data_IF_223410563334
#
_entry.id   IF_223410563334
#
_cell.length_a   1.000
_cell.length_b   1.000
_cell.length_c   1.000
_cell.angle_alpha   90.00
_cell.angle_beta   90.00
_cell.angle_gamma   90.00
#
_symmetry.space_group_name_H-M   'P 1'
#
loop_
_entity.id
_entity.type
_entity.pdbx_description
1 polymer ?
#
# COMPACT_ATOMS: atom_id res chain seq x y z
N UNK A 1 -0.98 -2.89 8.08
CA UNK A 1 -0.03 -1.60 7.92
C UNK A 1 0.73 -1.60 6.68
N UNK A 2 0.19 -1.32 5.32
CA UNK A 2 0.67 -1.10 4.22
C UNK A 2 2.32 -0.20 4.99
N UNK A 3 3.20 -0.47 3.58
CA UNK A 3 4.23 0.24 3.38
C UNK A 3 3.43 1.32 2.78
N UNK A 4 3.79 2.41 3.41
CA UNK A 4 3.92 4.19 3.29
C UNK A 4 4.29 4.41 1.51
N UNK A 5 3.70 3.25 0.76
CA UNK A 5 3.86 3.25 -0.75
C UNK A 5 2.62 3.83 -1.35
N UNK A 6 2.82 4.67 -2.56
CA UNK A 6 1.92 5.24 -2.81
C UNK A 6 0.53 4.62 -3.28
N UNK A 7 -0.53 4.39 -3.70
CA UNK A 7 -1.35 3.57 -3.90
C UNK A 7 -1.10 3.50 -5.75
N UNK A 8 -0.68 2.12 -5.93
CA UNK A 8 -0.54 1.30 -6.42
C UNK A 8 -2.20 1.71 -7.01
N UNK A 9 -2.43 2.63 -8.30
CA UNK A 9 -3.99 2.21 -8.84
C UNK A 9 -3.78 1.02 -9.53
N UNK A 10 -4.85 0.71 -9.62
CA UNK A 10 -5.53 -0.57 -10.53
C UNK A 10 -4.89 -0.50 -11.89
N UNK A 11 -3.85 -1.20 -12.48
CA UNK A 11 -3.66 -1.46 -13.28
C UNK A 11 -4.52 -1.40 -14.66
N UNK A 12 -4.22 -0.36 -15.31
CA UNK A 12 -5.25 -0.24 -16.68
C UNK A 12 -5.16 -1.82 -17.51
N UNK A 13 -6.00 -2.46 -16.99
CA UNK A 13 -5.79 -4.48 -17.23
C UNK A 13 -6.56 -5.32 -16.19
N UNK A 14 -7.50 -5.11 -16.11
CA UNK A 14 -8.43 -6.42 -15.61
C UNK A 14 -8.00 -8.15 -16.09
N UNK A 15 -7.75 -8.60 -15.81
CA UNK A 15 -7.33 -9.69 -16.19
C UNK A 15 -8.53 -10.35 -17.42
N UNK A 16 -7.81 -10.30 -18.83
CA UNK A 16 -8.82 -11.03 -19.65
C UNK A 16 -9.41 -12.43 -19.08
N UNK A 17 -10.22 -12.41 -18.98
CA UNK A 17 -11.19 -13.43 -19.24
C UNK A 17 -12.11 -13.20 -20.29
N UNK A 18 -12.10 -14.09 -21.42
CA UNK A 18 -13.35 -14.23 -22.14
C UNK A 18 -12.54 -13.14 -23.47
N UNK A 19 -12.69 -13.70 -25.06
CA UNK A 19 -12.81 -14.94 -25.85
C UNK A 19 -11.93 -15.60 -26.69
N UNK A 20 -11.39 -16.53 -26.18
CA UNK A 20 -11.13 -17.52 -27.42
C UNK A 20 -11.89 -18.50 -27.47
N UNK A 21 -12.20 -18.39 -28.77
CA UNK A 21 -12.92 -18.82 -30.00
C UNK A 21 -11.81 -20.00 -30.93
N UNK A 22 -12.23 -21.05 -30.16
CA UNK A 22 -11.56 -21.58 -31.11
C UNK A 22 -11.04 -22.11 -32.89
N UNK A 23 -9.95 -21.74 -33.50
CA UNK A 23 -9.53 -22.35 -34.80
C UNK A 23 -8.12 -23.46 -34.28
N UNK A 24 -8.15 -24.61 -34.73
CA UNK A 24 -6.87 -25.03 -34.93
C UNK A 24 -5.97 -25.25 -36.04
N UNK A 25 -4.82 -25.22 -35.80
CA UNK A 25 -3.79 -25.21 -36.57
C UNK A 25 -2.92 -26.80 -36.51
N UNK A 26 -3.57 -27.21 -37.77
CA UNK A 26 -2.96 -28.87 -38.16
C UNK A 26 -1.30 -28.69 -38.14
N UNK A 27 -0.78 -29.55 -37.32
CA UNK A 27 0.71 -29.11 -37.21
C UNK A 27 1.88 -29.70 -38.24
N UNK A 28 2.68 -29.72 -38.40
CA UNK A 28 3.98 -30.14 -38.86
C UNK A 28 5.21 -30.25 -37.76
N UNK A 29 6.12 -31.45 -37.80
CA UNK A 29 7.34 -31.61 -37.34
C UNK A 29 7.41 -31.63 -35.92
N UNK A 30 7.87 -32.48 -35.35
CA UNK A 30 8.70 -32.59 -34.17
C UNK A 30 9.19 -31.73 -33.40
N UNK A 31 8.73 -30.56 -32.44
CA UNK A 31 9.34 -29.36 -32.12
C UNK A 31 10.85 -30.21 -31.17
N UNK A 32 12.06 -29.37 -31.10
CA UNK A 32 13.05 -30.02 -29.95
C UNK A 32 12.58 -29.72 -28.85
N UNK A 33 12.93 -30.13 -27.91
CA UNK A 33 12.76 -29.50 -26.30
C UNK A 33 13.18 -28.16 -26.47
N UNK A 34 12.48 -27.01 -26.25
CA UNK A 34 12.48 -26.03 -25.92
C UNK A 34 13.65 -25.79 -24.74
N UNK A 35 14.30 -24.95 -24.81
CA UNK A 35 15.47 -24.40 -24.28
C UNK A 35 14.52 -24.31 -22.74
N UNK A 36 15.16 -24.42 -21.41
CA UNK A 36 14.33 -24.06 -20.21
C UNK A 36 14.34 -22.61 -19.93
N UNK A 37 13.81 -21.35 -20.24
CA UNK A 37 14.52 -20.42 -20.02
C UNK A 37 14.16 -19.59 -18.70
N UNK A 38 13.42 -20.21 -17.51
CA UNK A 38 12.89 -19.69 -16.64
C UNK A 38 14.31 -19.62 -15.24
N UNK A 39 15.22 -18.64 -15.04
CA UNK A 39 16.22 -18.29 -14.60
C UNK A 39 15.93 -18.91 -13.23
N UNK A 40 14.87 -19.28 -12.28
CA UNK A 40 14.47 -19.10 -10.70
C UNK A 40 15.21 -20.78 -10.56
N UNK A 41 15.20 -21.40 -11.17
CA UNK A 41 15.94 -23.28 -10.81
C UNK A 41 17.53 -22.80 -10.86
N UNK A 42 18.36 -21.99 -11.66
CA UNK A 42 19.47 -21.86 -11.24
C UNK A 42 20.15 -20.67 -10.30
N UNK A 43 19.04 -19.72 -10.39
CA UNK A 43 19.33 -18.23 -8.90
C UNK A 43 20.09 -19.07 -7.25
N UNK A 44 20.84 -18.53 -6.77
CA UNK A 44 21.12 -18.63 -5.74
C UNK A 44 20.10 -17.93 -4.87
N UNK A 45 20.22 -18.51 -3.46
CA UNK A 45 19.12 -18.14 -2.74
C UNK A 45 19.98 -16.80 -2.14
N UNK A 46 18.91 -15.30 -1.62
CA UNK A 46 19.24 -14.56 -0.68
C UNK A 46 19.22 -15.36 0.50
N UNK A 47 20.62 -14.60 1.11
CA UNK A 47 20.25 -14.69 2.75
C UNK A 47 19.43 -13.95 3.20
N UNK A 48 18.33 -14.03 3.75
CA UNK A 48 16.94 -13.48 4.25
C UNK A 48 17.40 -14.33 5.45
N UNK A 49 18.05 -12.92 6.99
CA UNK A 49 17.90 -13.06 8.13
C UNK A 49 16.29 -12.38 8.69
N UNK A 50 15.96 -13.62 9.09
CA UNK A 50 14.54 -13.19 9.88
C UNK A 50 15.11 -12.56 11.33
N UNK A 51 14.22 -11.82 12.18
CA UNK A 51 14.25 -11.62 13.54
C UNK A 51 13.50 -12.58 14.34
N UNK A 52 13.99 -13.10 15.35
CA UNK A 52 13.27 -14.57 16.37
C UNK A 52 12.83 -13.10 17.17
N UNK A 53 11.95 -14.04 17.45
CA UNK A 53 11.54 -13.42 19.12
C UNK A 53 12.49 -12.85 20.36
N UNK A 54 13.53 -14.37 20.54
CA UNK A 54 14.33 -14.06 21.51
C UNK A 54 15.75 -13.11 21.35
N UNK A 55 15.48 -11.96 19.89
CA UNK A 55 16.44 -11.46 20.01
C UNK A 55 15.90 -9.88 19.83
N UNK A 56 14.54 -9.31 20.99
CA UNK A 56 14.28 -8.27 20.98
C UNK A 56 13.97 -8.01 22.70
N UNK A 57 13.93 -6.87 22.52
CA UNK A 57 13.46 -5.95 23.95
C UNK A 57 12.24 -6.91 24.20
N UNK A 58 12.18 -7.07 25.67
CA UNK A 58 10.97 -7.19 26.41
C UNK A 58 9.65 -6.55 26.27
N UNK A 59 8.91 -7.15 26.23
CA UNK A 59 7.58 -5.88 26.47
C UNK A 59 7.06 -5.58 25.16
N UNK A 60 6.51 -4.98 24.90
CA UNK A 60 5.59 -3.61 23.73
C UNK A 60 6.65 -3.05 23.20
N UNK A 61 7.68 -2.69 23.09
CA UNK A 61 9.16 -2.15 22.35
C UNK A 61 9.68 -3.52 21.93
N UNK A 62 9.56 -4.44 21.88
CA UNK A 62 10.06 -5.32 21.38
C UNK A 62 9.23 -5.87 20.32
N UNK A 63 7.93 -6.11 20.54
CA UNK A 63 6.72 -6.01 19.36
C UNK A 63 6.69 -4.91 18.30
N UNK A 64 7.17 -3.84 18.68
CA UNK A 64 7.18 -2.36 17.91
C UNK A 64 8.36 -3.30 17.09
N UNK A 65 9.05 -3.37 17.44
CA UNK A 65 10.72 -3.80 16.55
C UNK A 65 10.19 -4.88 15.52
N UNK A 66 9.75 -5.89 15.98
CA UNK A 66 9.40 -7.17 15.04
C UNK A 66 8.06 -6.60 14.50
N UNK A 67 7.42 -5.85 14.63
CA UNK A 67 6.24 -5.36 13.50
C UNK A 67 7.17 -4.23 12.66
N UNK A 68 8.64 -3.32 12.78
CA UNK A 68 9.01 -2.84 12.16
C UNK A 68 9.68 -3.62 11.14
N UNK A 69 10.06 -4.88 11.25
CA UNK A 69 11.00 -5.45 10.91
C UNK A 69 9.96 -6.84 9.81
N UNK A 70 8.51 -6.66 9.88
CA UNK A 70 7.89 -7.42 9.10
C UNK A 70 7.95 -8.92 9.78
N UNK A 71 8.25 -9.32 11.01
CA UNK A 71 8.34 -10.50 11.63
C UNK A 71 7.00 -10.86 12.33
N UNK A 72 5.75 -11.14 11.57
CA UNK A 72 4.66 -10.94 11.63
C UNK A 72 4.52 -12.38 12.78
N UNK A 73 5.14 -14.08 12.40
CA UNK A 73 5.12 -14.76 12.83
C UNK A 73 5.21 -14.79 14.34
N UNK A 74 6.88 -14.41 14.56
CA UNK A 74 7.47 -13.85 16.10
C UNK A 74 6.53 -13.08 16.80
N UNK A 75 5.76 -11.71 16.38
CA UNK A 75 5.05 -10.64 16.58
C UNK A 75 3.89 -11.31 17.36
N UNK A 76 3.33 -12.18 16.22
CA UNK A 76 2.02 -13.01 16.87
C UNK A 76 1.80 -13.71 18.06
N UNK A 77 2.87 -14.21 18.07
CA UNK A 77 3.47 -15.46 18.93
C UNK A 77 3.77 -14.54 20.59
N UNK A 78 4.89 -13.68 20.30
CA UNK A 78 5.02 -12.88 21.26
C UNK A 78 4.01 -12.06 21.81
N UNK A 79 2.96 -11.17 21.30
CA UNK A 79 2.00 -10.70 21.96
C UNK A 79 0.81 -11.23 22.58
N UNK A 80 0.48 -12.54 21.98
CA UNK A 80 -0.23 -13.59 22.44
C UNK A 80 0.07 -14.08 23.40
N UNK A 81 1.68 -14.20 23.71
CA UNK A 81 1.92 -14.64 25.57
C UNK A 81 1.87 -13.94 26.18
N UNK A 82 2.48 -12.43 26.18
CA UNK A 82 1.80 -10.91 26.75
C UNK A 82 0.56 -11.15 27.36
N UNK A 83 -0.47 -11.12 26.25
CA UNK A 83 -1.98 -11.30 26.79
C UNK A 83 -2.23 -12.83 27.40
N UNK A 84 -1.68 -13.54 27.34
CA UNK A 84 -1.67 -14.73 28.56
C UNK A 84 -2.02 -14.36 29.95
N UNK A 85 -0.79 -13.93 29.86
CA UNK A 85 0.00 -13.11 31.34
C UNK A 85 -0.69 -11.93 31.83
N UNK A 86 -1.47 -11.90 31.27
CA UNK A 86 -2.31 -10.21 31.38
C UNK A 86 -3.07 -9.62 32.59
N UNK A 87 -3.24 -10.56 33.64
CA UNK A 87 -3.09 -10.57 35.06
C UNK A 87 -2.03 -9.42 35.67
N UNK A 88 -1.26 -9.03 34.78
CA UNK A 88 0.05 -7.91 35.61
C UNK A 88 -0.16 -7.27 34.59
N UNK A 89 -0.92 -6.78 33.16
CA UNK A 89 -0.53 -5.85 32.67
C UNK A 89 -1.93 -4.57 32.77
N UNK A 90 -1.52 -3.22 33.12
CA UNK A 90 -2.11 -2.54 32.74
C UNK A 90 -3.57 -2.06 31.36
N UNK A 91 -4.91 -1.90 31.74
CA UNK A 91 -5.47 -1.97 30.32
C UNK A 91 -5.17 -1.22 29.71
N UNK A 92 -4.45 -0.14 29.51
CA UNK A 92 -3.41 0.43 28.46
C UNK A 92 -2.56 -0.48 27.79
N UNK A 93 -2.04 -0.87 28.45
CA UNK A 93 -0.87 -1.78 28.50
C UNK A 93 -1.45 -3.18 27.59
N UNK A 94 -2.63 -3.75 27.93
CA UNK A 94 -3.25 -4.87 27.63
C UNK A 94 -3.74 -4.42 25.66
N UNK A 95 -4.91 -3.37 25.56
CA UNK A 95 -5.01 -2.44 24.06
C UNK A 95 -3.99 -2.27 23.54
N UNK A 96 -2.87 -1.91 23.76
CA UNK A 96 -1.40 -1.73 23.01
C UNK A 96 -1.14 -3.04 22.47
N UNK A 97 -1.01 -4.01 23.39
CA UNK A 97 -0.59 -5.62 22.84
C UNK A 97 -1.23 -6.36 22.28
N UNK A 98 -2.90 -6.07 22.30
CA UNK A 98 -3.79 -6.38 21.15
C UNK A 98 -3.92 -5.61 19.92
N UNK A 99 -3.54 -4.32 19.82
CA UNK A 99 -3.36 -3.83 18.49
C UNK A 99 -2.25 -4.61 17.96
N UNK A 100 -1.04 -4.52 18.67
CA UNK A 100 -0.16 -5.34 17.60
C UNK A 100 -1.08 -6.80 17.34
N UNK A 101 -1.12 -7.64 18.61
CA UNK A 101 -1.85 -9.15 18.36
C UNK A 101 -2.40 -9.44 16.47
N UNK A 102 -3.76 -8.32 16.88
CA UNK A 102 -4.72 -8.43 15.70
C UNK A 102 -4.10 -7.49 14.19
N UNK A 103 -3.11 -6.90 14.70
CA UNK A 103 -2.05 -6.36 13.27
C UNK A 103 -1.46 -7.55 12.46
N UNK A 104 -0.91 -8.36 13.51
CA UNK A 104 0.04 -9.60 13.15
C UNK A 104 -0.79 -10.56 12.77
N UNK A 105 -1.84 -10.81 12.52
CA UNK A 105 -3.05 -11.52 12.57
C UNK A 105 -3.58 -11.18 10.86
N UNK A 106 -3.69 -9.60 11.06
CA UNK A 106 -4.30 -9.29 9.31
C UNK A 106 -3.24 -8.91 8.82
N UNK A 107 -1.69 -9.10 8.95
CA UNK A 107 -0.15 -9.39 8.39
C UNK A 107 -0.37 -10.54 7.61
N UNK A 108 -0.55 -11.97 8.39
CA UNK A 108 -0.90 -12.80 8.03
C UNK A 108 -2.29 -13.87 7.19
N UNK A 109 -3.28 -12.96 7.12
CA UNK A 109 -4.33 -13.02 6.47
C UNK A 109 -5.13 -14.00 7.42
N UNK A 110 -4.61 -13.90 8.74
CA UNK A 110 -6.15 -14.31 9.79
C UNK A 110 -6.66 -13.59 9.99
N UNK A 111 -7.91 -13.35 8.90
CA UNK A 111 -8.55 -12.13 9.21
C UNK A 111 -9.74 -12.73 10.27
N UNK A 112 -10.41 -13.68 10.09
CA UNK A 112 -11.35 -13.80 10.78
C UNK A 112 -10.88 -14.17 12.65
N UNK A 113 -9.87 -14.37 12.83
CA UNK A 113 -9.56 -14.76 14.10
C UNK A 113 -8.62 -12.99 14.33
N UNK A 114 -8.42 -11.98 13.51
CA UNK A 114 -8.04 -10.91 13.95
C UNK A 114 -9.69 -9.97 14.14
N UNK A 115 -10.84 -10.12 13.50
CA UNK A 115 -11.86 -9.88 14.08
C UNK A 115 -12.37 -10.40 15.31
N UNK A 116 -12.49 -11.86 15.31
CA UNK A 116 -12.76 -12.16 16.35
C UNK A 116 -12.34 -11.83 17.82
N UNK A 117 -11.07 -11.26 17.73
CA UNK A 117 -10.07 -10.49 18.79
C UNK A 117 -10.72 -9.30 19.24
N UNK A 118 -11.23 -8.70 18.07
CA UNK A 118 -12.05 -7.36 18.14
C UNK A 118 -13.13 -7.02 18.42
N UNK A 119 -14.06 -8.45 18.20
CA UNK A 119 -15.31 -8.40 18.69
C UNK A 119 -15.28 -8.94 20.48
N UNK A 120 -14.26 -9.40 20.67
CA UNK A 120 -14.07 -10.15 22.50
C UNK A 120 -13.79 -9.01 23.00
N UNK A 121 -13.65 -7.68 22.73
CA UNK A 121 -12.88 -6.50 23.45
C UNK A 121 -14.53 -5.83 23.42
N UNK A 122 -15.55 -5.88 22.42
CA UNK A 122 -17.06 -5.64 22.52
C UNK A 122 -16.64 -4.25 22.18
N UNK A 123 -17.78 -3.12 22.58
CA UNK A 123 -17.65 -1.55 22.03
C UNK A 123 -16.54 -0.88 22.90
N UNK A 124 -15.65 -0.25 22.08
CA UNK A 124 -14.39 0.47 22.02
C UNK A 124 -14.31 2.29 22.27
N UNK A 125 -15.87 2.27 22.90
CA UNK A 125 -16.50 3.55 23.31
C UNK A 125 -16.75 3.46 24.71
N UNK A 126 -16.91 2.40 25.26
CA UNK A 126 -17.51 1.70 26.67
C UNK A 126 -16.46 2.41 28.05
N UNK A 127 -16.99 3.10 28.62
CA UNK A 127 -16.41 4.00 29.78
C UNK A 127 -15.17 2.98 30.40
N UNK A 128 -14.90 1.91 30.13
CA UNK A 128 -14.26 0.97 30.63
C UNK A 128 -12.62 1.20 30.09
N UNK A 129 -12.51 1.97 28.35
CA UNK A 129 -11.59 2.15 28.00
C UNK A 129 -11.04 3.79 28.36
N UNK A 130 -11.54 4.32 29.23
CA UNK A 130 -11.33 5.60 29.22
C UNK A 130 -10.38 5.80 30.98
N UNK A 131 -9.61 6.48 30.40
CA UNK A 131 -8.67 7.00 31.61
C UNK A 131 -9.63 7.98 32.64
N UNK A 132 -9.70 8.02 34.14
CA UNK A 132 -10.49 8.80 35.02
C UNK A 132 -9.81 10.03 34.87
N UNK A 133 -11.23 10.90 34.93
CA UNK A 133 -10.88 12.45 34.24
C UNK A 133 -10.57 13.25 35.56
N UNK A 134 -9.09 13.80 35.48
CA UNK A 134 -8.70 14.75 36.59
C UNK A 134 -9.84 16.03 36.66
N UNK A 135 -9.96 16.90 37.86
CA UNK A 135 -11.03 17.30 37.62
C UNK A 135 -11.36 18.77 36.27
N UNK A 136 -12.40 18.63 36.16
CA UNK A 136 -12.32 19.80 34.80
C UNK A 136 -12.04 19.01 33.31
N UNK A 137 -11.14 18.07 33.47
CA UNK A 137 -11.04 17.36 32.06
C UNK A 137 -11.90 16.11 31.28
N UNK A 138 -11.59 16.04 29.89
CA UNK A 138 -12.59 14.85 29.57
C UNK A 138 -12.04 13.62 29.79
N UNK A 139 -12.97 12.51 29.48
CA UNK A 139 -11.86 10.91 30.03
C UNK A 139 -11.42 10.87 28.71
N UNK A 140 -10.02 10.31 28.81
CA UNK A 140 -9.36 10.42 27.38
C UNK A 140 -9.25 8.97 27.28
N UNK A 141 -9.10 8.25 25.68
CA UNK A 141 -9.54 7.08 25.62
C UNK A 141 -8.21 6.39 25.59
N UNK A 142 -8.06 5.32 26.43
CA UNK A 142 -6.69 4.42 26.28
C UNK A 142 -6.64 3.38 24.95
N UNK A 143 -8.01 3.17 24.08
CA UNK A 143 -7.77 2.78 23.06
C UNK A 143 -6.66 3.36 21.50
N UNK A 144 -5.93 2.58 21.20
CA UNK A 144 -4.95 3.16 20.26
C UNK A 144 -5.86 3.37 19.32
N UNK A 145 -5.59 4.39 18.55
CA UNK A 145 -5.81 4.71 17.20
C UNK A 145 -5.98 3.56 16.32
N UNK A 146 -4.79 2.92 16.11
CA UNK A 146 -4.54 1.82 15.16
C UNK A 146 -5.36 0.58 15.36
N UNK A 147 -5.80 0.04 16.75
CA UNK A 147 -6.64 -0.57 17.10
C UNK A 147 -8.21 -0.30 16.39
N UNK A 148 -8.81 0.71 16.49
CA UNK A 148 -9.91 1.52 16.11
C UNK A 148 -9.61 1.62 14.53
N UNK A 149 -8.99 1.82 14.11
CA UNK A 149 -8.71 1.69 12.02
C UNK A 149 -8.83 0.09 12.18
N UNK A 150 -8.36 -0.21 12.50
CA UNK A 150 -8.40 -2.50 12.21
C UNK A 150 -9.81 -2.59 12.38
N UNK A 151 -10.01 -2.34 13.38
CA UNK A 151 -11.82 -2.39 13.47
C UNK A 151 -12.36 -2.09 12.92
N UNK A 152 -12.64 -0.81 12.08
CA UNK A 152 -13.23 0.07 11.14
C UNK A 152 -13.05 -1.27 9.67
N UNK A 153 -11.43 -0.92 9.36
CA UNK A 153 -11.15 -1.81 8.09
C UNK A 153 -11.18 -3.43 7.92
N UNK A 154 -11.11 -4.19 8.93
CA UNK A 154 -11.15 -5.63 8.70
C UNK A 154 -12.22 -5.82 8.16
N UNK A 155 -13.69 -5.91 8.49
CA UNK A 155 -14.63 -6.51 7.81
C UNK A 155 -14.67 -6.86 6.57
N UNK A 156 -13.84 -5.63 5.45
CA UNK A 156 -13.76 -5.70 4.37
C UNK A 156 -13.25 -6.76 3.87
N UNK A 157 -12.80 -7.48 4.40
CA UNK A 157 -11.85 -8.62 4.50
C UNK A 157 -12.28 -10.23 4.24
N UNK A 158 -13.84 -9.99 5.18
CA UNK A 158 -14.88 -11.30 5.37
C UNK A 158 -15.79 -10.68 3.98
N UNK A 159 -15.82 -9.85 3.26
CA UNK A 159 -17.04 -9.33 2.28
C UNK A 159 -18.02 -8.41 2.47
N UNK A 160 -17.32 -7.82 4.17
CA UNK A 160 -18.92 -6.51 4.75
C UNK A 160 -18.39 -5.13 4.32
N UNK A 161 -18.18 -5.33 3.01
CA UNK A 161 -17.90 -3.72 2.31
C UNK A 161 -18.70 -2.60 2.75
N UNK A 162 -20.13 -2.77 3.26
CA UNK A 162 -21.01 -1.44 3.44
C UNK A 162 -20.68 -1.09 5.12
N UNK A 163 -20.42 -1.86 5.45
CA UNK A 163 -20.32 -2.14 6.76
C UNK A 163 -18.80 -0.98 7.47
N UNK A 164 -18.06 -1.91 6.46
CA UNK A 164 -16.42 -1.27 6.64
C UNK A 164 -16.77 0.44 6.28
N UNK A 165 -17.35 0.47 5.15
CA UNK A 165 -17.65 2.26 4.51
C UNK A 165 -18.06 2.86 5.55
N UNK A 166 -19.25 3.03 6.25
CA UNK A 166 -19.93 3.13 7.30
C UNK A 166 -19.08 3.28 8.51
N UNK A 167 -17.83 1.94 8.92
CA UNK A 167 -17.50 2.57 10.19
C UNK A 167 -16.49 3.55 9.80
N UNK A 168 -15.33 3.64 8.80
CA UNK A 168 -14.54 4.63 8.44
C UNK A 168 -15.17 5.89 8.11
N UNK A 169 -16.47 5.88 7.81
CA UNK A 169 -16.98 7.73 7.40
C UNK A 169 -17.16 8.14 8.94
N UNK A 170 -17.67 6.91 9.82
CA UNK A 170 -17.47 7.76 11.49
C UNK A 170 -16.04 7.96 11.84
N UNK A 171 -15.30 7.46 11.52
CA UNK A 171 -14.13 7.33 12.28
C UNK A 171 -13.19 8.33 12.04
N UNK A 172 -13.62 8.67 10.55
CA UNK A 172 -13.04 10.20 9.94
C UNK A 172 -13.50 10.98 10.41
N UNK A 173 -15.50 11.45 10.78
CA UNK A 173 -15.69 11.89 11.71
C UNK A 173 -14.96 12.75 13.22
N UNK A 174 -15.20 11.26 13.78
CA UNK A 174 -14.13 11.79 14.48
C UNK A 174 -12.95 12.08 15.11
N UNK A 175 -12.34 11.82 13.85
CA UNK A 175 -10.82 12.32 13.94
C UNK A 175 -11.03 13.93 13.77
N UNK A 176 -11.95 14.10 12.76
CA UNK A 176 -12.09 15.47 12.79
C UNK A 176 -12.82 16.53 13.59
N UNK A 177 -13.93 15.56 14.78
CA UNK A 177 -13.90 16.24 16.06
C UNK A 177 -12.91 16.44 16.58
N UNK A 178 -11.91 15.61 17.57
CA UNK A 178 -10.98 15.39 17.66
C UNK A 178 -9.72 16.53 17.64
N UNK A 179 -9.67 17.24 15.93
CA UNK A 179 -8.78 17.72 16.03
C UNK A 179 -9.27 19.08 16.13
N UNK A 180 -10.32 19.43 15.94
CA UNK A 180 -11.07 20.72 16.25
C UNK A 180 -10.89 20.88 17.83
N UNK A 181 -11.59 19.80 18.70
CA UNK A 181 -11.18 19.58 20.07
C UNK A 181 -9.73 20.35 20.35
N UNK A 182 -8.89 19.64 19.90
CA UNK A 182 -7.43 20.36 19.94
C UNK A 182 -6.90 21.58 19.01
N UNK A 183 -7.91 22.48 18.51
CA UNK A 183 -7.67 23.71 18.13
C UNK A 183 -7.20 24.33 19.55
N UNK A 184 -6.25 25.62 19.27
CA UNK A 184 -5.56 26.34 20.38
C UNK A 184 -6.85 27.27 20.10
N UNK A 185 -7.09 27.62 21.22
CA UNK A 185 -7.98 28.47 21.48
C UNK A 185 -7.23 30.01 21.56
N UNK A 186 -7.45 31.20 20.30
CA UNK A 186 -6.67 32.21 19.93
C UNK A 186 -7.40 32.96 21.31
N UNK A 187 -6.50 33.22 22.30
CA UNK A 187 -6.23 34.22 23.35
C UNK A 187 -6.85 35.48 22.76
N UNK A 188 -8.13 35.82 23.40
CA UNK A 188 -8.39 37.31 22.89
C UNK A 188 -6.99 39.05 23.43
N UNK A 189 -5.90 38.39 24.03
CA UNK A 189 -5.03 38.96 24.37
C UNK A 189 -3.66 39.00 24.03
N UNK A 190 -3.54 39.85 22.30
CA UNK A 190 -2.40 40.17 21.59
C UNK A 190 -0.95 39.93 22.38
N UNK A 191 -0.55 39.15 23.51
CA UNK A 191 0.60 38.86 23.61
C UNK A 191 1.14 37.98 22.80
N UNK A 192 1.91 38.03 21.67
CA UNK A 192 2.77 37.30 21.03
C UNK A 192 4.01 37.16 21.39
N UNK A 193 4.19 36.04 22.59
CA UNK A 193 5.54 35.29 23.25
C UNK A 193 6.15 34.57 22.23
N UNK A 194 6.96 34.87 21.69
CA UNK A 194 7.76 33.54 20.70
C UNK A 194 8.23 33.18 21.51
N UNK A 195 7.84 31.94 21.60
CA UNK A 195 8.36 30.86 22.37
C UNK A 195 8.48 29.30 21.26
N UNK A 196 9.69 28.97 20.81
CA UNK A 196 10.39 28.06 19.74
C UNK A 196 10.21 26.62 19.68
N UNK A 197 8.69 26.41 21.12
CA UNK A 197 8.56 25.05 20.78
C UNK A 197 7.05 24.54 20.75
N UNK A 198 6.58 23.87 20.03
CA UNK A 198 5.03 23.51 19.96
C UNK A 198 4.48 23.05 20.65
N UNK A 199 3.01 24.30 21.13
CA UNK A 199 2.46 23.85 21.73
C UNK A 199 1.98 22.50 21.88
N UNK A 200 1.58 21.98 23.27
CA UNK A 200 0.77 20.37 22.96
C UNK A 200 -0.21 20.20 22.59
N UNK A 201 -1.22 21.34 22.42
CA UNK A 201 -2.38 21.25 21.89
C UNK A 201 -2.27 21.62 20.13
N UNK A 202 -1.48 22.37 19.71
CA UNK A 202 -0.79 22.11 18.67
C UNK A 202 -0.09 20.64 17.60
N UNK A 203 0.60 19.78 18.67
CA UNK A 203 0.96 18.32 17.95
C UNK A 203 -0.07 17.64 18.14
N UNK A 204 -0.84 17.71 19.00
CA UNK A 204 -2.52 16.96 19.01
C UNK A 204 -3.69 17.25 17.58
N UNK A 205 -3.46 18.46 17.73
CA UNK A 205 -4.30 19.08 16.44
C UNK A 205 -3.83 18.26 14.96
N UNK A 206 -2.14 18.76 14.97
CA UNK A 206 -1.98 18.08 13.68
C UNK A 206 -1.75 16.63 13.47
N UNK A 207 -1.75 15.61 14.73
CA UNK A 207 -1.36 14.30 15.13
C UNK A 207 -3.06 13.85 14.27
N UNK A 208 -4.15 14.54 15.12
CA UNK A 208 -5.59 14.15 14.38
C UNK A 208 -5.78 14.70 13.36
N UNK A 209 -5.04 15.53 12.38
CA UNK A 209 -5.38 15.88 11.01
C UNK A 209 -5.03 14.47 10.58
N UNK A 210 -3.90 14.19 10.77
CA UNK A 210 -2.77 13.33 10.12
C UNK A 210 -3.96 12.12 10.04
N UNK A 211 -3.95 11.59 11.62
CA UNK A 211 -5.20 10.41 11.12
C UNK A 211 -6.36 10.33 10.65
N UNK A 212 -6.91 11.74 10.25
CA UNK A 212 -8.26 11.82 9.66
C UNK A 212 -8.14 11.43 8.13
N UNK A 213 -6.90 12.32 7.73
CA UNK A 213 -6.25 12.10 6.29
C UNK A 213 -5.87 10.44 6.05
N UNK A 214 -5.36 9.77 6.80
CA UNK A 214 -4.86 8.74 6.60
C UNK A 214 -6.20 7.74 6.58
N UNK A 215 -7.94 7.82 7.27
CA UNK A 215 -9.36 7.39 7.04
C UNK A 215 -9.50 7.68 5.91
N UNK A 216 -9.20 8.88 5.56
CA UNK A 216 -9.75 9.46 4.18
C UNK A 216 -9.08 8.84 2.61
N UNK A 217 -7.61 8.60 3.08
CA UNK A 217 -7.52 7.36 1.62
C UNK A 217 -7.46 6.52 1.48
N UNK A 218 -7.58 5.81 2.89
CA UNK A 218 -8.45 4.21 2.89
C UNK A 218 -9.86 4.13 2.52
N UNK A 219 -10.86 4.90 3.03
CA UNK A 219 -12.00 5.71 2.11
C UNK A 219 -11.51 5.72 0.57
N UNK A 220 -10.98 6.10 0.23
CA UNK A 220 -10.90 6.99 -1.45
C UNK A 220 -10.33 5.29 -1.94
N UNK A 221 -9.53 4.70 -1.21
CA UNK A 221 -9.15 3.08 -1.78
C UNK A 221 -10.61 2.50 -2.28
N UNK A 222 -11.08 2.39 -0.93
CA UNK A 222 -12.81 1.73 -0.85
C UNK A 222 -13.59 1.89 -2.30
N UNK A 223 -13.74 3.66 -2.59
CA UNK A 223 -14.19 4.63 -3.71
C UNK A 223 -13.71 3.73 -5.04
N UNK A 224 -12.28 3.75 -5.16
CA UNK A 224 -11.55 3.58 -6.33
C UNK A 224 -12.07 2.39 -6.46
N UNK A 225 -11.89 0.83 -6.14
CA UNK A 225 -12.58 -0.25 -5.74
C UNK A 225 -13.86 -0.36 -6.34
N UNK A 226 -14.58 0.32 -6.09
CA UNK A 226 -15.84 0.67 -6.08
C UNK A 226 -16.79 0.95 -7.68
N UNK A 227 -15.82 2.09 -8.20
CA UNK A 227 -15.69 2.74 -9.24
C UNK A 227 -16.44 4.10 -8.89
N UNK A 228 -15.98 4.27 -8.19
CA UNK A 228 -17.09 5.81 -7.47
C UNK A 228 -16.06 6.63 -7.82
N UNK A 229 -15.45 7.16 -8.82
CA UNK A 229 -14.87 8.21 -9.30
C UNK A 229 -14.76 9.77 -8.94
N UNK A 230 -16.65 9.83 -9.03
CA UNK A 230 -16.45 11.40 -8.89
C UNK A 230 -16.44 11.13 -7.54
N UNK A 231 -16.78 10.59 -6.33
CA UNK A 231 -16.31 11.29 -5.27
C UNK A 231 -14.90 10.72 -5.23
N UNK A 232 -14.21 10.17 -5.25
CA UNK A 232 -12.99 10.40 -5.45
C UNK A 232 -12.73 11.95 -5.73
N UNK A 233 -12.80 12.02 -6.80
CA UNK A 233 -12.65 13.56 -7.42
C UNK A 233 -12.89 14.36 -6.69
N UNK A 234 -13.70 14.29 -6.11
CA UNK A 234 -14.19 15.58 -4.62
C UNK A 234 -13.42 15.65 -3.84
N UNK A 235 -13.30 14.24 -3.28
CA UNK A 235 -12.59 14.85 -1.68
C UNK A 235 -10.85 14.52 -2.23
N UNK A 236 -10.10 14.44 -3.94
CA UNK A 236 -8.88 14.74 -3.86
C UNK A 236 -8.84 16.44 -4.09
N UNK A 237 -9.83 16.65 -4.70
CA UNK A 237 -9.90 18.13 -4.92
C UNK A 237 -10.42 19.44 -3.33
N UNK A 238 -11.06 18.61 -2.00
CA UNK A 238 -10.85 18.99 -1.23
C UNK A 238 -9.21 19.06 -0.64
N UNK A 239 -8.76 17.72 -0.64
CA UNK A 239 -7.38 17.74 -0.74
C UNK A 239 -6.39 18.59 -0.94
N UNK A 240 -6.80 19.11 -2.29
CA UNK A 240 -5.60 20.04 -2.96
C UNK A 240 -5.81 21.19 -2.65
N UNK A 241 -7.88 21.51 -2.33
CA UNK A 241 -7.87 22.90 -1.43
C UNK A 241 -6.89 23.23 -0.36
N UNK A 242 -6.80 22.64 0.53
CA UNK A 242 -6.11 22.49 1.82
C UNK A 242 -4.37 22.17 1.49
N UNK A 243 -3.55 21.48 0.53
CA UNK A 243 -2.50 21.72 0.46
C UNK A 243 -2.12 21.78 -1.30
N UNK A 244 -2.45 23.24 -1.28
CA UNK A 244 -2.68 23.67 -2.81
C UNK A 244 -1.08 23.45 -3.44
N UNK A 245 -0.91 23.34 -4.70
CA UNK A 245 -0.08 23.23 -5.29
C UNK A 245 1.04 21.41 -4.81
N UNK A 246 0.35 20.60 -4.24
CA UNK A 246 1.18 19.33 -4.09
C UNK A 246 1.00 18.16 -5.16
N UNK A 247 2.13 18.03 -5.51
CA UNK A 247 2.41 17.22 -6.63
C UNK A 247 1.75 16.12 -6.99
N UNK A 248 1.79 15.56 -5.92
CA UNK A 248 1.47 13.87 -5.60
C UNK A 248 -0.19 14.07 -5.54
N UNK A 249 -0.96 14.61 -4.98
CA UNK A 249 -2.35 15.03 -4.78
C UNK A 249 -3.09 15.20 -6.48
N UNK A 250 -2.48 16.19 -6.91
CA UNK A 250 -2.33 16.32 -8.40
C UNK A 250 -2.32 14.87 -9.19
N UNK A 251 -1.21 14.66 -9.27
CA UNK A 251 -1.40 13.30 -10.00
C UNK A 251 -2.19 12.34 -10.19
N UNK A 252 -2.47 12.16 -8.28
CA UNK A 252 -3.92 11.26 -7.99
C UNK A 252 -4.72 11.30 -8.74
N UNK A 253 -5.32 12.88 -8.85
CA UNK A 253 -6.26 13.50 -10.00
C UNK A 253 -6.08 13.03 -11.53
N UNK A 254 -5.42 13.06 -11.82
CA UNK A 254 -4.83 12.37 -13.13
C UNK A 254 -4.70 11.01 -13.39
N UNK A 255 -4.43 10.78 -12.70
CA UNK A 255 -4.61 8.75 -12.58
C UNK A 255 -6.38 8.65 -12.31
N UNK A 256 -7.13 9.39 -11.63
CA UNK A 256 -7.89 8.60 -11.23
C UNK A 256 -9.44 9.27 -13.04
N UNK A 257 -8.39 10.17 -13.52
CA UNK A 257 -9.25 10.95 -14.59
C UNK A 257 -8.85 9.69 -16.08
N UNK A 258 -7.53 8.90 -15.67
CA UNK A 258 -7.40 8.19 -17.13
C UNK A 258 -8.05 6.74 -16.44
N UNK A 259 -8.47 6.49 -15.25
CA UNK A 259 -9.48 5.51 -14.99
C UNK A 259 -11.12 5.21 -15.56
N UNK A 260 -11.60 7.04 -15.17
CA UNK A 260 -12.57 7.29 -15.46
C UNK A 260 -12.95 7.26 -17.26
N UNK A 261 -11.87 7.35 -17.90
CA UNK A 261 -11.07 7.89 -19.92
C UNK A 261 -11.54 9.18 -19.65
N UNK A 262 -11.25 9.95 -19.23
CA UNK A 262 -10.90 11.48 -19.36
C UNK A 262 -9.46 11.54 -19.99
N UNK A 263 -8.81 11.24 -21.06
CA UNK A 263 -7.51 11.93 -21.31
C UNK A 263 -6.70 13.00 -21.33
N UNK A 264 -7.85 13.74 -21.75
CA UNK A 264 -7.62 15.31 -21.87
C UNK A 264 -7.48 15.63 -20.51
N UNK A 265 -8.56 15.45 -19.54
CA UNK A 265 -8.06 15.83 -18.47
C UNK A 265 -6.50 15.51 -17.79
N UNK A 266 -6.56 14.43 -17.77
CA UNK A 266 -5.44 13.69 -17.22
C UNK A 266 -4.19 14.58 -17.63
N UNK A 267 -4.47 14.37 -18.98
CA UNK A 267 -2.70 15.44 -19.88
C UNK A 267 -2.95 16.92 -19.20
N UNK A 268 -4.28 17.74 -18.88
CA UNK A 268 -4.08 18.88 -18.12
C UNK A 268 -3.60 18.78 -16.85
N UNK A 269 -4.13 18.19 -16.01
CA UNK A 269 -3.73 17.97 -14.26
C UNK A 269 -1.98 17.64 -14.42
N UNK A 270 -1.70 16.33 -15.45
CA UNK A 270 0.11 15.92 -15.50
C UNK A 270 0.89 17.43 -16.02
N UNK A 271 0.38 18.26 -16.81
CA UNK A 271 0.93 19.39 -17.29
C UNK A 271 1.15 20.64 -16.32
N UNK A 272 0.03 20.75 -15.39
CA UNK A 272 0.21 21.45 -13.86
C UNK A 272 1.00 21.09 -13.28
N UNK A 273 1.30 19.90 -12.96
CA UNK A 273 2.08 18.87 -12.08
C UNK A 273 3.56 19.23 -12.64
N UNK A 274 4.03 19.15 -14.36
CA UNK A 274 5.36 19.85 -14.81
C UNK A 274 5.75 20.95 -14.41
N UNK A 275 4.75 21.84 -14.28
CA UNK A 275 5.03 23.28 -14.19
C UNK A 275 5.12 23.47 -12.84
N UNK A 276 4.34 22.86 -11.79
CA UNK A 276 4.67 22.95 -10.16
C UNK A 276 6.00 22.47 -9.98
N UNK A 277 6.48 21.21 -10.36
CA UNK A 277 7.59 20.64 -10.24
C UNK A 277 8.60 21.07 -10.39
N UNK A 278 8.48 22.28 -11.60
CA UNK A 278 9.93 23.00 -11.72
C UNK A 278 10.20 24.03 -10.71
N UNK A 279 9.49 24.15 -9.86
CA UNK A 279 9.76 25.19 -8.69
C UNK A 279 10.36 24.47 -7.59
N UNK A 280 10.05 23.29 -7.56
CA UNK A 280 10.74 22.12 -6.81
C UNK A 280 12.40 21.38 -7.03
N UNK A 281 12.81 21.76 -8.44
CA UNK A 281 14.11 20.79 -8.55
C UNK A 281 15.12 21.91 -8.14
N UNK A 282 15.22 22.88 -7.31
CA UNK A 282 15.93 23.70 -6.58
C UNK A 282 17.07 22.83 -5.82
N UNK A 283 16.63 21.68 -4.86
CA UNK A 283 16.48 20.75 -4.00
C UNK A 283 17.42 19.46 -4.82
N UNK A 284 18.69 19.20 -4.86
CA UNK A 284 19.22 18.34 -5.27
C UNK A 284 18.66 16.38 -4.66
N UNK A 285 18.43 16.77 -3.77
CA UNK A 285 17.66 15.30 -2.86
C UNK A 285 16.15 15.27 -2.93
N UNK A 286 15.41 16.37 -3.25
CA UNK A 286 14.05 15.90 -3.69
C UNK A 286 13.92 15.99 -5.33
N UNK A 287 14.92 16.74 -6.38
CA UNK A 287 14.86 16.38 -7.72
C UNK A 287 14.57 14.82 -8.36
N UNK A 288 15.35 14.23 -7.75
CA UNK A 288 14.96 12.73 -8.55
C UNK A 288 13.54 12.21 -8.02
N UNK A 289 12.90 12.37 -6.74
CA UNK A 289 11.77 12.38 -6.53
C UNK A 289 10.53 12.58 -7.59
N UNK A 290 10.75 14.22 -7.85
CA UNK A 290 9.80 14.89 -8.30
C UNK A 290 10.23 14.52 -10.36
N UNK A 291 11.17 14.41 -10.51
CA UNK A 291 11.51 13.73 -11.82
C UNK A 291 11.18 12.36 -12.07
N UNK A 292 11.04 11.48 -11.11
CA UNK A 292 10.50 9.88 -11.07
C UNK A 292 9.27 10.42 -11.65
N UNK A 293 8.56 11.05 -10.52
CA UNK A 293 6.61 11.42 -10.52
C UNK A 293 6.68 12.03 -11.76
N UNK A 294 7.31 12.75 -12.77
CA UNK A 294 7.02 13.77 -13.80
C UNK A 294 7.27 12.43 -14.81
N UNK A 295 8.01 11.26 -14.95
CA UNK A 295 8.41 10.97 -15.97
C UNK A 295 7.41 9.57 -15.71
N UNK A 296 6.71 9.13 -14.56
CA UNK A 296 5.66 8.33 -14.55
C UNK A 296 4.79 8.71 -14.99
N UNK A 297 4.17 10.24 -14.63
CA UNK A 297 2.97 10.45 -14.91
C UNK A 297 2.99 11.00 -16.59
N UNK A 298 3.99 10.87 -17.46
CA UNK A 298 4.51 10.95 -19.12
C UNK A 298 3.78 9.48 -19.15
N UNK A 299 4.24 8.51 -19.07
CA UNK A 299 4.33 6.66 -18.86
C UNK A 299 2.59 6.52 -18.99
N UNK A 300 2.37 6.85 -18.06
CA UNK A 300 0.95 6.92 -18.42
C UNK A 300 -0.13 7.22 -18.89
N UNK A 301 0.10 8.31 -19.41
CA UNK A 301 -0.61 9.21 -20.22
C UNK A 301 -0.69 8.85 -21.94
N UNK A 302 0.88 8.47 -22.05
CA UNK A 302 1.41 8.21 -22.64
C UNK A 302 0.56 6.42 -23.36
N UNK A 303 1.02 5.44 -22.15
CA UNK A 303 0.13 4.10 -22.22
C UNK A 303 -1.54 4.19 -22.46
N UNK A 304 -2.10 4.81 -21.94
CA UNK A 304 -3.33 5.55 -22.11
C UNK A 304 -4.04 5.75 -23.70
N UNK A 305 -3.12 6.79 -24.26
CA UNK A 305 -2.99 7.14 -25.60
C UNK A 305 -2.50 5.72 -26.76
N UNK A 306 -2.32 4.71 -26.59
CA UNK A 306 -1.65 3.49 -26.90
C UNK A 306 -0.39 3.96 -27.37
N UNK A 307 0.17 4.93 -27.17
CA UNK A 307 1.67 5.16 -27.64
C UNK A 307 2.85 4.37 -26.78
N UNK A 308 3.16 2.77 -26.99
CA UNK A 308 3.49 2.07 -25.99
C UNK A 308 4.90 2.34 -26.07
N UNK A 309 5.59 2.53 -27.70
CA UNK A 309 6.94 2.67 -27.67
C UNK A 309 7.30 3.80 -26.81
N UNK A 310 6.69 5.09 -26.98
CA UNK A 310 7.05 6.45 -25.99
C UNK A 310 6.68 6.30 -24.65
N UNK A 311 5.78 5.41 -24.35
CA UNK A 311 5.37 5.04 -22.67
C UNK A 311 6.76 4.55 -21.71
N UNK A 312 7.36 3.22 -23.02
CA UNK A 312 8.63 2.36 -22.35
C UNK A 312 9.72 3.40 -22.25
N UNK A 313 9.96 4.08 -23.29
CA UNK A 313 11.04 5.55 -22.86
C UNK A 313 10.62 5.80 -21.30
N UNK A 314 9.58 6.70 -21.31
CA UNK A 314 9.41 7.29 -20.32
C UNK A 314 9.75 6.79 -18.46
N UNK A 315 9.12 5.16 -18.63
CA UNK A 315 8.99 4.53 -17.46
C UNK A 315 10.23 4.15 -17.45
N UNK A 316 11.72 3.76 -18.46
CA UNK A 316 12.75 3.45 -18.17
C UNK A 316 13.29 5.07 -17.63
N UNK A 317 13.00 5.90 -18.28
CA UNK A 317 13.44 7.23 -17.25
C UNK A 317 13.17 7.43 -15.96
N UNK A 318 12.09 6.79 -15.22
CA UNK A 318 11.25 7.11 -14.26
C UNK A 318 11.87 6.33 -13.42
N UNK A 319 12.21 5.04 -13.69
CA UNK A 319 13.36 4.01 -13.12
C UNK A 319 14.97 4.53 -13.14
N UNK A 320 15.33 5.13 -14.09
CA UNK A 320 16.78 5.50 -13.60
C UNK A 320 16.77 6.65 -12.82
N UNK A 321 15.81 7.45 -12.10
CA UNK A 321 15.44 7.94 -11.19
C UNK A 321 15.31 7.52 -9.56
N UNK A 322 14.20 6.60 -9.91
CA UNK A 322 13.70 5.71 -8.69
C UNK A 322 13.88 4.56 -8.93
N UNK A 323 14.93 3.65 -9.22
CA UNK A 323 14.62 2.13 -9.27
C UNK A 323 13.56 1.20 -8.32
N UNK A 324 13.44 1.90 -6.99
CA UNK A 324 11.97 1.61 -6.58
C UNK A 324 10.95 1.36 -6.95
N UNK A 325 10.69 2.42 -7.88
CA UNK A 325 9.49 2.44 -8.06
C UNK A 325 8.54 1.65 -8.94
N UNK A 326 7.66 0.75 -8.29
CA UNK A 326 7.25 -0.77 -8.62
C UNK A 326 6.47 -0.40 -9.99
N UNK A 327 5.57 0.51 -9.77
CA UNK A 327 4.49 0.97 -10.87
C UNK A 327 5.10 1.43 -12.24
N UNK A 328 6.27 1.93 -12.32
CA UNK A 328 6.92 2.17 -13.53
C UNK A 328 7.70 0.82 -13.86
N UNK A 329 8.64 0.30 -13.23
CA UNK A 329 9.15 -1.16 -13.26
C UNK A 329 7.72 -2.38 -13.93
N UNK A 330 6.35 -1.80 -13.40
CA UNK A 330 5.50 -2.61 -14.30
C UNK A 330 5.09 -2.12 -15.20
N UNK A 331 4.53 -1.39 -15.31
CA UNK A 331 4.23 -0.56 -16.57
C UNK A 331 5.31 -0.96 -17.80
N UNK A 332 6.55 -0.33 -17.26
CA UNK A 332 7.95 -0.81 -18.52
C UNK A 332 7.66 -2.53 -19.08
N UNK A 333 7.35 -3.67 -18.02
CA UNK A 333 7.15 -4.84 -18.55
C UNK A 333 6.00 -4.80 -19.47
N UNK A 334 4.63 -4.03 -19.12
CA UNK A 334 3.46 -3.78 -19.94
C UNK A 334 3.50 -3.43 -21.42
N UNK A 335 4.37 -2.31 -21.06
CA UNK A 335 4.42 -1.86 -22.20
C UNK A 335 5.27 -3.02 -23.48
N UNK A 336 6.70 -3.27 -23.17
CA UNK A 336 7.27 -4.28 -23.63
C UNK A 336 6.34 -5.33 -24.45
N UNK A 337 5.31 -5.91 -23.40
CA UNK A 337 4.55 -6.82 -23.75
C UNK A 337 3.63 -6.50 -25.19
N UNK A 338 3.12 -5.25 -24.52
CA UNK A 338 2.44 -4.46 -25.95
C UNK A 338 3.37 -4.16 -27.16
N UNK A 339 4.38 -3.89 -27.19
CA UNK A 339 4.82 -3.82 -28.18
C UNK A 339 5.69 -5.32 -28.75
N UNK A 340 4.91 -6.28 -28.27
CA UNK A 340 5.21 -7.76 -28.77
C UNK A 340 6.63 -8.17 -28.49
N UNK A 341 7.59 -7.83 -27.54
CA UNK A 341 8.11 -8.38 -27.08
C UNK A 341 7.63 -8.95 -25.49
N UNK A 342 7.65 -10.06 -25.49
CA UNK A 342 7.14 -10.62 -24.37
C UNK A 342 7.85 -11.42 -23.74
N UNK A 343 9.09 -11.84 -24.55
CA UNK A 343 10.43 -12.13 -24.03
C UNK A 343 11.31 -11.66 -23.34
N UNK A 344 11.53 -10.05 -23.92
CA UNK A 344 11.85 -9.08 -23.11
C UNK A 344 11.10 -8.82 -22.10
N UNK A 345 9.62 -8.61 -21.75
CA UNK A 345 8.89 -7.91 -20.81
C UNK A 345 8.98 -9.19 -19.80
N UNK A 346 9.08 -10.41 -20.00
CA UNK A 346 9.34 -11.46 -18.88
C UNK A 346 10.60 -11.79 -18.63
N UNK A 347 11.86 -11.49 -18.94
CA UNK A 347 13.14 -11.45 -18.95
C UNK A 347 13.63 -10.35 -17.91
N UNK A 348 12.66 -8.89 -18.38
CA UNK A 348 13.11 -7.52 -17.08
C UNK A 348 12.21 -7.97 -16.11
N UNK A 349 10.81 -8.36 -15.91
CA UNK A 349 10.96 -9.04 -14.09
C UNK A 349 11.16 -9.68 -13.71
N UNK A 350 11.96 -10.93 -14.56
CA UNK A 350 12.78 -11.90 -14.29
C UNK A 350 13.84 -11.21 -12.85
N UNK A 351 14.79 -10.45 -13.96
CA UNK A 351 15.59 -9.80 -13.91
C UNK A 351 15.81 -9.00 -12.73
N UNK A 352 14.74 -8.09 -12.74
CA UNK A 352 14.14 -7.04 -11.71
C UNK A 352 14.16 -7.81 -10.15
N UNK A 353 12.97 -8.77 -10.23
CA UNK A 353 12.50 -9.77 -8.74
C UNK A 353 14.47 -10.42 -8.32
N UNK A 354 14.87 -11.08 -9.18
CA UNK A 354 16.12 -11.47 -9.04
C UNK A 354 17.15 -10.94 -8.06
N UNK A 355 17.39 -9.18 -8.29
CA UNK A 355 18.25 -8.20 -8.42
C UNK A 355 18.74 -8.38 -7.13
N UNK A 356 17.15 -7.80 -6.56
CA UNK A 356 16.83 -7.09 -4.86
C UNK A 356 15.61 -8.10 -4.45
N UNK A 357 15.67 -9.27 -3.99
CA UNK A 357 14.17 -9.99 -3.57
C UNK A 357 13.25 -9.15 -2.80
N UNK A 358 13.88 -8.48 -1.61
CA UNK A 358 13.36 -7.99 -0.77
C UNK A 358 12.44 -6.48 -0.90
N UNK A 359 13.46 -5.71 -2.08
CA UNK A 359 12.23 -4.63 -2.58
C UNK A 359 11.66 -5.02 -3.32
N UNK A 360 12.19 -5.78 -4.73
CA UNK A 360 10.70 -5.88 -5.78
C UNK A 360 10.06 -7.22 -5.71
N UNK A 361 9.65 -8.01 -4.90
CA UNK A 361 9.11 -8.72 -5.04
C UNK A 361 7.65 -8.35 -4.58
N UNK A 362 7.01 -8.01 -5.12
CA UNK A 362 5.24 -7.37 -5.23
C UNK A 362 4.48 -8.07 -5.96
N UNK A 363 3.23 -9.13 -4.99
CA UNK A 363 2.36 -9.70 -5.93
C UNK A 363 1.92 -9.48 -7.04
N UNK A 364 2.04 -7.77 -7.62
CA UNK A 364 1.11 -7.30 -8.77
C UNK A 364 2.06 -7.95 -9.78
N UNK A 365 3.76 -7.40 -9.59
CA UNK A 365 5.10 -7.76 -10.54
C UNK A 365 4.59 -9.80 -10.67
N UNK A 366 4.67 -10.20 -9.88
CA UNK A 366 4.40 -11.60 -9.91
C UNK A 366 3.45 -11.91 -10.25
N UNK A 367 2.33 -11.51 -10.36
CA UNK A 367 0.81 -12.05 -11.13
C UNK A 367 1.35 -11.96 -12.62
N UNK A 368 1.70 -10.38 -13.08
CA UNK A 368 1.75 -9.89 -14.05
C UNK A 368 3.07 -11.26 -14.63
N UNK A 369 4.66 -11.29 -14.10
CA UNK A 369 4.95 -12.20 -15.03
C UNK A 369 4.36 -13.46 -15.13
N UNK A 370 3.29 -14.29 -13.88
CA UNK A 370 3.17 -15.59 -14.26
C UNK A 370 2.03 -15.36 -15.39
N UNK A 371 1.51 -14.41 -15.94
CA UNK A 371 0.41 -14.45 -16.73
C UNK A 371 1.32 -14.26 -18.20
N UNK A 372 2.71 -13.68 -17.81
CA UNK A 372 3.64 -13.46 -18.77
C UNK A 372 4.34 -15.05 -19.53
N UNK A 373 4.16 -15.82 -18.59
CA UNK A 373 4.87 -17.38 -18.55
C UNK A 373 3.38 -18.33 -19.65
N UNK A 374 2.62 -17.74 -18.98
CA UNK A 374 1.36 -18.48 -19.41
C UNK A 374 1.23 -18.07 -20.87
N UNK A 375 1.70 -16.94 -21.39
CA UNK A 375 1.55 -16.23 -22.71
C UNK A 375 2.51 -17.13 -23.46
N UNK A 376 3.65 -17.08 -22.95
CA UNK A 376 4.38 -17.48 -23.77
C UNK A 376 5.05 -18.36 -24.00
N UNK A 377 4.65 -19.52 -23.26
CA UNK A 377 5.60 -20.79 -22.90
C UNK A 377 4.30 -21.72 -22.84
N UNK A 378 4.13 -23.42 -24.10
CA UNK A 378 3.24 -24.26 -23.47
C UNK A 378 3.77 -24.69 -22.00
N UNK A 379 4.92 -24.56 -21.51
CA UNK A 379 5.49 -25.14 -20.38
C UNK A 379 5.21 -24.28 -19.11
N UNK A 380 4.16 -22.94 -19.74
CA UNK A 380 3.88 -21.77 -18.47
C UNK A 380 3.71 -22.07 -16.88
N UNK A 381 3.10 -23.75 -16.70
CA UNK A 381 3.43 -23.81 -15.71
C UNK A 381 4.23 -24.40 -14.77
N UNK A 382 4.89 -24.85 -15.40
CA UNK A 382 6.43 -24.92 -15.02
C UNK A 382 7.50 -24.11 -14.51
N UNK A 383 7.32 -23.08 -15.13
CA UNK A 383 7.84 -21.86 -14.77
C UNK A 383 7.42 -21.21 -13.78
N UNK A 384 6.16 -21.02 -13.70
CA UNK A 384 4.92 -20.57 -12.61
C UNK A 384 4.90 -21.25 -11.52
N UNK A 385 5.64 -23.18 -11.52
CA UNK A 385 6.02 -23.60 -10.48
C UNK A 385 7.56 -23.52 -9.64
N UNK A 386 8.48 -23.23 -10.91
CA UNK A 386 9.99 -23.06 -10.35
C UNK A 386 9.86 -21.58 -9.70
N UNK A 387 8.88 -20.27 -10.12
CA UNK A 387 9.19 -19.03 -9.61
C UNK A 387 8.08 -19.32 -7.61
N UNK A 388 7.30 -20.12 -8.33
CA UNK A 388 6.40 -20.13 -6.66
C UNK A 388 7.83 -20.96 -5.47
N UNK A 389 8.44 -21.79 -6.13
CA UNK A 389 8.99 -22.70 -5.34
C UNK A 389 10.18 -21.63 -4.69
N UNK A 390 10.85 -21.07 -5.44
CA UNK A 390 11.52 -19.85 -5.19
C UNK A 390 11.09 -19.08 -4.66
N UNK A 391 10.40 -18.05 -4.40
CA UNK A 391 9.50 -17.53 -4.01
C UNK A 391 9.05 -18.04 -2.46
N UNK A 392 8.57 -18.85 -2.13
CA UNK A 392 8.07 -19.37 -0.92
C UNK A 392 9.25 -19.66 0.07
N UNK A 393 10.53 -19.64 -0.54
CA UNK A 393 11.87 -19.99 0.53
C UNK A 393 12.07 -18.50 1.05
N UNK A 394 11.84 -17.47 0.14
CA UNK A 394 12.69 -16.03 0.33
C UNK A 394 11.79 -14.79 0.98
N UNK A 395 10.33 -15.05 0.42
CA UNK A 395 9.38 -14.18 1.01
C UNK A 395 9.02 -13.94 2.31
N UNK A 396 8.76 -12.32 2.50
CA UNK A 396 8.07 -12.24 3.78
C UNK A 396 7.28 -12.83 4.37
N UNK A 397 6.98 -13.17 5.58
CA UNK A 397 5.55 -13.75 6.50
C UNK A 397 4.11 -13.29 5.98
N UNK A 398 4.26 -11.53 5.64
CA UNK A 398 2.85 -11.07 4.62
C UNK A 398 2.97 -11.37 3.11
N UNK A 399 3.67 -11.82 2.24
CA UNK A 399 3.82 -12.00 0.93
C UNK A 399 1.74 -12.91 0.77
N UNK A 400 1.93 -12.52 -0.43
CA UNK A 400 0.63 -13.45 -1.33
C UNK A 400 0.67 -14.52 -1.80
N UNK A 401 1.12 -15.69 -1.64
CA UNK A 401 1.63 -16.79 -2.44
C UNK A 401 0.23 -17.44 -3.19
N UNK A 402 -0.66 -16.48 -2.90
CA UNK A 402 -1.93 -16.86 -4.17
C UNK A 402 -1.85 -15.98 -5.70
N UNK A 403 -1.05 -14.95 -5.92
CA UNK A 403 -0.40 -14.61 -6.76
C UNK A 403 0.36 -15.85 -7.67
N UNK A 404 0.65 -16.93 -6.89
CA UNK A 404 1.28 -17.68 -7.74
C UNK A 404 0.42 -18.94 -8.52
N UNK A 405 -0.75 -18.75 -7.97
CA UNK A 405 -1.38 -19.94 -8.21
C UNK A 405 -1.65 -20.68 -9.68
N UNK A 406 -1.21 -21.59 -9.29
CA UNK A 406 -0.95 -22.69 -10.50
C UNK A 406 -2.24 -23.10 -11.42
#
# INVERSE_FOLDING_TARGET
MSSNRSPALPSAGQPIREAATSHPLQGLGGDPPEPDYSNFSSVSLPNVKRLGADSVPEGTDGLRVLALQGSWRPLVQSAKDMLANSASLSEAKRLVCTSYYVLGLSKLRMYAAAIDEIKALGDLDQPKYCAPAGAGATPASLVPFALRFLAAELPHRLGQTQATMDSLYLLMQWCREQAIAAMPQRSANGKSQAEEQPDISTVDCRTWTRRQEMVLYQLLNHHLVNKDFGVVLQWLDSLLLRHPNDPVIASRIGYVLLQLGDVDGAKQTFLSVESEVESYLEDPLEKHTWLNLVHRNKGLLKFAQKDFSTALCEFRVALEYDSTDVASLNNHALCLMYTRDLMGATRFLEESIQSDPLKYLDETLVLNLCSMYELAWVSGTDNKRKLSSWISKIAPDDFDLNCTRL
#
